data_IF_849779960208
#
_entry.id   IF_849779960208
#
_cell.length_a   1.000
_cell.length_b   1.000
_cell.length_c   1.000
_cell.angle_alpha   90.00
_cell.angle_beta   90.00
_cell.angle_gamma   90.00
#
_symmetry.space_group_name_H-M   'P 1'
#
loop_
_entity.id
_entity.type
_entity.pdbx_description
1 polymer ?
#
# COMPACT_ATOMS: atom_id res chain seq x y z
N UNK A 1 -14.56 20.26 13.12
CA UNK A 1 -13.87 19.40 13.55
C UNK A 1 -12.25 19.07 13.45
N UNK A 2 -11.19 18.45 14.31
CA UNK A 2 -10.04 18.70 13.74
C UNK A 2 -9.87 17.22 13.12
N UNK A 3 -9.52 17.50 11.24
CA UNK A 3 -9.75 16.82 10.27
C UNK A 3 -8.73 15.73 10.42
N UNK A 4 -7.73 16.55 11.20
CA UNK A 4 -6.39 15.26 11.39
C UNK A 4 -5.77 14.77 12.86
N UNK A 5 -6.09 13.55 13.16
CA UNK A 5 -5.80 13.42 14.55
C UNK A 5 -4.79 11.71 14.66
N UNK A 6 -4.80 11.88 15.67
CA UNK A 6 -4.19 10.47 16.12
C UNK A 6 -5.45 9.18 16.25
N UNK A 7 -5.17 8.14 15.39
CA UNK A 7 -6.13 7.27 15.81
C UNK A 7 -6.27 6.91 16.94
N UNK A 8 -7.40 6.14 16.98
CA UNK A 8 -8.25 5.79 17.76
C UNK A 8 -8.04 4.24 18.09
N UNK A 9 -8.74 3.72 19.23
CA UNK A 9 -8.09 1.97 19.59
C UNK A 9 -8.79 1.34 18.11
N UNK A 10 -10.02 1.55 17.78
CA UNK A 10 -10.98 0.71 16.78
C UNK A 10 -9.79 0.99 15.65
N UNK A 11 -9.59 2.00 14.98
CA UNK A 11 -8.65 2.28 14.35
C UNK A 11 -7.64 1.49 13.80
N UNK A 12 -6.96 1.41 15.39
CA UNK A 12 -5.76 0.66 15.05
C UNK A 12 -5.97 -0.88 15.42
N UNK A 13 -7.24 -1.26 15.81
CA UNK A 13 -7.44 -2.73 15.16
C UNK A 13 -7.74 -3.11 14.04
N UNK A 14 -8.46 -2.17 13.47
CA UNK A 14 -8.55 -2.01 12.07
C UNK A 14 -7.22 -2.44 11.10
N UNK A 15 -6.44 -1.17 11.24
CA UNK A 15 -5.26 -1.63 10.49
C UNK A 15 -4.30 -2.89 11.08
N UNK A 16 -4.08 -3.36 12.58
CA UNK A 16 -4.08 -4.32 12.95
C UNK A 16 -4.15 -5.87 12.03
N UNK A 17 -5.67 -5.48 11.90
CA UNK A 17 -6.48 -6.57 11.56
C UNK A 17 -6.25 -6.85 10.02
N UNK A 18 -6.08 -6.10 9.15
CA UNK A 18 -5.68 -5.69 7.81
C UNK A 18 -4.36 -6.24 7.91
N UNK A 19 -3.28 -5.84 8.40
CA UNK A 19 -1.83 -6.12 8.12
C UNK A 19 -1.51 -7.20 8.30
N UNK A 20 -1.75 -7.76 9.49
CA UNK A 20 -1.90 -8.71 9.63
C UNK A 20 -2.17 -9.99 8.91
N UNK A 21 -3.01 -9.78 7.89
CA UNK A 21 -3.15 -10.83 6.72
C UNK A 21 -2.51 -10.57 5.69
N UNK A 22 -1.16 -9.78 5.39
CA UNK A 22 0.05 -9.51 5.04
C UNK A 22 1.02 -10.01 5.79
N UNK A 23 1.27 -9.77 6.87
CA UNK A 23 2.22 -10.54 7.94
C UNK A 23 2.38 -10.49 9.19
N UNK A 24 2.75 -10.73 9.90
CA UNK A 24 2.41 -10.93 11.52
C UNK A 24 3.88 -9.82 11.91
N UNK A 25 4.96 -10.22 11.38
CA UNK A 25 6.67 -9.27 11.53
C UNK A 25 5.89 -7.65 11.32
N UNK A 26 5.08 -7.39 10.48
CA UNK A 26 5.02 -5.91 10.02
C UNK A 26 4.44 -5.06 11.43
N UNK A 27 3.15 -6.31 12.05
CA UNK A 27 2.58 -5.76 12.94
C UNK A 27 3.42 -5.70 14.18
N UNK A 28 4.43 -7.19 14.51
CA UNK A 28 5.61 -6.61 15.70
C UNK A 28 6.08 -5.68 15.39
N UNK A 29 6.64 -4.65 13.84
CA UNK A 29 7.72 -3.64 13.93
C UNK A 29 7.04 -2.19 14.38
N UNK A 30 5.67 -2.34 14.47
CA UNK A 30 4.81 -1.73 14.82
C UNK A 30 4.81 -1.16 16.22
N UNK A 31 4.61 -2.37 16.95
CA UNK A 31 4.45 -2.22 18.11
C UNK A 31 6.10 -1.86 19.28
N UNK A 32 7.40 -2.71 18.25
CA UNK A 32 8.57 -2.45 19.11
C UNK A 32 8.84 -1.34 18.84
N UNK A 33 8.86 -0.28 17.35
CA UNK A 33 9.01 1.43 17.27
C UNK A 33 8.35 1.97 16.91
N UNK A 34 9.02 3.09 18.10
CA UNK A 34 8.10 4.64 18.30
C UNK A 34 7.81 5.13 16.82
N UNK A 35 6.87 4.36 16.08
CA UNK A 35 5.82 5.00 15.01
C UNK A 35 4.32 5.38 15.31
N UNK A 36 3.87 6.28 15.00
CA UNK A 36 2.45 6.85 15.32
C UNK A 36 1.64 7.16 14.16
N UNK A 37 0.19 6.13 13.99
CA UNK A 37 -0.66 6.25 12.80
C UNK A 37 -1.39 7.57 13.03
N UNK A 38 -1.39 8.43 12.28
CA UNK A 38 -2.51 9.44 12.52
C UNK A 38 -3.81 8.91 11.10
N UNK A 39 -4.68 10.10 11.56
CA UNK A 39 -5.94 9.77 10.18
C UNK A 39 -6.13 11.44 9.98
N UNK A 40 -6.24 11.57 8.53
CA UNK A 40 -6.84 12.62 8.19
C UNK A 40 -8.53 12.40 7.67
N UNK A 41 -9.11 12.52 7.90
CA UNK A 41 -10.91 12.08 7.24
C UNK A 41 -11.11 14.07 6.76
N UNK A 42 -11.25 13.97 5.22
CA UNK A 42 -11.28 14.87 4.03
C UNK A 42 -12.87 14.83 4.37
N UNK A 43 -13.58 16.21 4.72
CA UNK A 43 -14.56 16.65 4.57
C UNK A 43 -15.21 17.16 2.96
N UNK A 44 -14.38 17.07 2.24
CA UNK A 44 -14.49 17.79 0.52
C UNK A 44 -14.92 16.61 -0.50
N UNK A 45 -16.25 16.67 -1.38
CA UNK A 45 -17.13 15.92 -2.00
C UNK A 45 -15.63 15.59 -3.41
N UNK A 46 -14.19 15.94 -3.18
CA UNK A 46 -13.95 15.81 -4.48
C UNK A 46 -12.80 14.96 -4.72
N UNK A 47 -11.59 14.97 -3.52
CA UNK A 47 -10.91 13.68 -3.69
C UNK A 47 -10.70 12.79 -2.09
N UNK A 48 -10.74 11.61 -2.65
CA UNK A 48 -10.54 10.62 -2.18
C UNK A 48 -11.80 10.49 -0.79
N UNK A 49 -12.67 9.64 -0.89
CA UNK A 49 -13.76 9.38 0.42
C UNK A 49 -13.78 8.56 1.37
N UNK A 50 -12.21 8.32 1.56
CA UNK A 50 -11.88 7.17 2.87
C UNK A 50 -10.88 7.91 3.67
N UNK A 51 -10.95 7.87 5.05
CA UNK A 51 -10.07 7.85 5.51
C UNK A 51 -8.91 7.57 5.50
N UNK A 52 -7.87 8.63 5.58
CA UNK A 52 -6.18 8.69 4.76
C UNK A 52 -5.89 8.29 6.13
N UNK A 53 -4.74 7.27 6.19
CA UNK A 53 -3.58 6.88 7.52
C UNK A 53 -2.38 7.31 7.29
N UNK A 54 -1.62 8.21 7.89
CA UNK A 54 -0.46 8.80 7.76
C UNK A 54 0.17 8.18 9.09
N UNK A 55 2.00 7.55 8.67
CA UNK A 55 2.88 7.05 9.54
C UNK A 55 3.83 8.16 10.02
N UNK A 56 3.87 8.55 11.40
CA UNK A 56 4.89 9.57 11.68
C UNK A 56 5.79 8.99 12.90
N UNK A 57 7.11 9.28 12.79
CA UNK A 57 8.41 9.06 13.94
C UNK A 57 8.19 10.01 14.61
N UNK A 58 8.46 9.03 16.12
CA UNK A 58 8.59 9.48 17.17
C UNK A 58 9.27 10.89 17.61
N UNK A 59 10.10 11.18 16.72
CA UNK A 59 10.85 12.48 17.41
C UNK A 59 10.00 13.67 16.54
N UNK A 60 8.92 13.32 15.95
CA UNK A 60 8.00 14.54 14.67
C UNK A 60 7.01 14.29 15.66
N UNK A 61 6.46 13.60 17.12
CA UNK A 61 5.22 13.66 17.27
C UNK A 61 4.66 14.66 18.47
N UNK A 62 5.77 14.74 18.80
CA UNK A 62 5.85 16.23 20.06
C UNK A 62 5.59 17.69 19.52
N UNK A 63 6.27 17.96 18.14
CA UNK A 63 6.27 19.03 17.01
C UNK A 63 4.68 18.84 16.60
N UNK A 64 4.15 17.45 16.13
CA UNK A 64 2.56 17.63 15.08
C UNK A 64 1.88 18.38 16.28
N UNK A 65 1.89 17.07 17.73
CA UNK A 65 0.54 17.40 18.24
C UNK A 65 0.47 18.49 18.87
N UNK A 66 1.99 19.86 19.19
CA UNK A 66 1.63 20.60 19.21
C UNK A 66 1.10 21.65 18.44
N UNK A 67 1.54 21.66 16.73
CA UNK A 67 1.01 22.17 15.64
C UNK A 67 -0.59 22.03 15.67
N UNK A 68 -1.12 20.39 16.01
CA UNK A 68 -2.47 20.24 15.89
C UNK A 68 -3.23 20.88 16.81
N UNK A 69 -2.81 21.42 17.88
CA UNK A 69 -3.81 22.59 19.00
C UNK A 69 -3.78 23.35 18.10
N UNK A 70 -3.03 24.32 17.13
CA UNK A 70 -3.27 25.57 16.26
C UNK A 70 -3.81 25.65 15.19
N UNK A 71 -3.22 24.40 14.29
CA UNK A 71 -2.99 24.30 13.17
C UNK A 71 -4.21 23.57 12.76
N UNK A 72 -5.10 23.58 11.43
CA UNK A 72 -5.67 22.35 10.89
C UNK A 72 -4.85 21.88 9.63
N UNK A 73 -4.10 20.74 9.96
CA UNK A 73 -3.04 19.85 9.39
C UNK A 73 -3.78 19.32 8.29
N UNK A 74 -3.81 18.97 6.69
CA UNK A 74 -4.03 18.07 6.23
C UNK A 74 -3.38 16.19 5.85
N UNK A 75 -2.33 16.20 5.87
CA UNK A 75 -1.00 15.48 6.38
C UNK A 75 0.12 15.63 7.02
N UNK A 76 0.54 14.74 7.48
CA UNK A 76 1.92 14.52 8.19
C UNK A 76 2.93 13.08 8.06
N UNK A 77 3.66 12.87 7.84
CA UNK A 77 4.59 12.35 7.61
C UNK A 77 4.50 11.40 6.39
N UNK A 78 4.64 9.83 6.41
CA UNK A 78 4.18 8.79 5.52
C UNK A 78 2.73 8.70 5.32
N UNK A 79 2.17 9.24 3.53
CA UNK A 79 0.65 8.25 3.58
C UNK A 79 0.83 6.67 3.38
N UNK A 80 0.49 6.58 4.32
CA UNK A 80 0.40 4.84 4.68
C UNK A 80 -0.87 3.79 4.17
N UNK A 81 -2.00 4.63 3.73
CA UNK A 81 -2.69 4.07 3.17
C UNK A 81 -4.10 4.23 3.65
N UNK A 82 -5.33 3.82 3.31
CA UNK A 82 -6.55 4.56 3.69
C UNK A 82 -7.75 3.24 4.08
N UNK A 83 -8.48 3.65 5.02
CA UNK A 83 -9.50 2.58 5.52
C UNK A 83 -11.01 2.94 4.94
N UNK A 84 -10.98 1.93 4.11
CA UNK A 84 -12.27 1.91 3.32
C UNK A 84 -13.17 0.29 3.84
N UNK A 85 -14.76 0.50 3.98
CA UNK A 85 -15.34 -0.39 5.01
C UNK A 85 -14.81 -1.01 5.91
N UNK A 86 -14.04 -0.28 7.05
CA UNK A 86 -13.94 -1.27 8.25
C UNK A 86 -12.27 -2.23 7.57
N UNK A 87 -12.05 -2.12 6.48
CA UNK A 87 -10.38 -2.40 6.25
C UNK A 87 -9.61 -0.96 5.83
N UNK A 88 -8.57 -1.71 6.09
CA UNK A 88 -6.99 -0.90 5.75
C UNK A 88 -6.77 -1.37 4.96
N UNK A 89 -6.15 -0.53 3.72
CA UNK A 89 -5.16 -1.01 2.37
C UNK A 89 -4.17 0.34 2.45
N UNK A 90 -3.47 -1.09 2.22
CA UNK A 90 -1.63 -0.30 2.41
C UNK A 90 -1.74 0.55 0.80
N UNK A 91 -0.96 2.03 1.15
CA UNK A 91 -0.41 2.99 0.00
C UNK A 91 1.02 2.11 -0.91
N UNK A 92 1.19 2.39 -1.50
CA UNK A 92 2.16 2.07 -2.27
C UNK A 92 3.43 2.79 -1.78
N UNK A 93 3.51 4.09 -0.91
CA UNK A 93 4.41 4.87 0.10
C UNK A 93 4.20 3.94 0.80
N UNK A 94 3.68 3.15 1.72
CA UNK A 94 3.30 2.62 2.76
C UNK A 94 4.02 1.23 2.73
N UNK A 95 3.83 0.66 1.11
CA UNK A 95 4.79 -1.09 0.92
C UNK A 95 6.17 -0.27 0.63
N UNK A 96 6.62 0.87 0.48
CA UNK A 96 8.17 1.12 0.40
C UNK A 96 8.78 1.18 1.34
N UNK A 97 7.88 2.34 2.50
CA UNK A 97 8.27 2.23 3.92
C UNK A 97 8.61 0.68 4.30
N UNK A 98 7.86 -0.18 4.26
CA UNK A 98 8.06 -1.96 4.11
C UNK A 98 9.44 -2.17 3.98
N UNK A 99 9.71 -1.98 2.95
CA UNK A 99 10.64 -2.65 1.91
C UNK A 99 12.06 -1.99 2.40
N UNK A 100 11.56 -0.74 2.67
CA UNK A 100 13.31 -0.50 3.20
C UNK A 100 13.69 -0.53 4.75
N UNK A 101 12.63 -0.88 4.97
CA UNK A 101 12.69 -1.50 6.69
C UNK A 101 12.90 -2.88 6.57
N UNK A 102 13.05 -3.63 5.47
CA UNK A 102 13.24 -5.03 5.38
C UNK A 102 12.25 -5.83 6.01
N UNK A 103 10.86 -5.22 6.25
CA UNK A 103 9.66 -6.11 6.71
C UNK A 103 8.95 -6.46 5.57
N UNK A 104 8.87 -5.98 4.40
CA UNK A 104 7.95 -6.43 3.15
C UNK A 104 8.26 -7.83 3.02
N UNK A 105 6.88 -8.97 3.23
CA UNK A 105 7.11 -10.24 3.42
C UNK A 105 7.45 -10.85 1.54
N UNK A 106 8.26 -11.65 0.85
CA UNK A 106 7.89 -11.98 0.08
C UNK A 106 7.08 -13.22 -0.63
N UNK A 107 6.33 -12.97 0.01
CA UNK A 107 4.90 -13.74 -0.46
C UNK A 107 4.28 -13.03 -1.16
N UNK A 108 4.42 -11.31 -1.00
CA UNK A 108 3.56 -10.64 -2.06
C UNK A 108 4.59 -9.64 -3.38
N UNK A 109 5.87 -10.13 -3.28
CA UNK A 109 6.41 -9.94 -4.17
C UNK A 109 6.28 -10.80 -5.38
N UNK A 110 6.21 -9.82 -6.86
CA UNK A 110 6.19 -10.36 -8.01
C UNK A 110 6.72 -9.62 -8.78
N UNK A 111 7.82 -10.01 -9.87
CA UNK A 111 8.66 -9.33 -10.61
C UNK A 111 8.45 -9.51 -12.26
N UNK A 112 8.47 -8.36 -12.98
CA UNK A 112 7.94 -8.40 -14.38
C UNK A 112 9.45 -7.74 -14.98
N UNK A 113 9.23 -8.46 -16.18
CA UNK A 113 10.09 -7.67 -17.51
C UNK A 113 9.93 -6.45 -17.66
N UNK A 114 11.07 -5.60 -18.53
CA UNK A 114 10.31 -4.56 -18.96
C UNK A 114 9.66 -3.75 -19.89
N UNK A 115 8.69 -4.85 -20.79
CA UNK A 115 7.34 -4.68 -21.68
C UNK A 115 6.46 -4.73 -20.31
N UNK A 116 6.55 -5.45 -19.47
CA UNK A 116 5.25 -5.21 -18.30
C UNK A 116 5.67 -4.09 -17.58
N UNK A 117 6.78 -3.54 -17.36
CA UNK A 117 7.02 -2.55 -16.42
C UNK A 117 6.08 -0.94 -16.85
N UNK A 118 6.69 -1.21 -18.45
CA UNK A 118 6.36 -0.14 -19.08
C UNK A 118 5.29 0.08 -19.22
N UNK A 119 3.92 -1.31 -19.69
CA UNK A 119 2.82 -1.65 -19.59
C UNK A 119 1.90 -1.60 -18.12
N UNK A 120 2.37 -1.36 -17.07
CA UNK A 120 1.98 -1.17 -15.98
C UNK A 120 1.90 0.32 -15.33
N UNK A 121 3.31 0.94 -15.88
CA UNK A 121 3.46 2.44 -15.43
C UNK A 121 2.47 3.37 -16.55
N UNK A 122 1.29 2.80 -17.17
CA UNK A 122 0.44 3.01 -17.78
C UNK A 122 -0.94 3.12 -17.28
N UNK A 123 -0.82 2.39 -16.33
CA UNK A 123 -2.22 2.26 -15.45
C UNK A 123 -2.45 0.49 -16.06
N UNK A 124 -1.98 -0.36 -16.70
CA UNK A 124 -2.31 -1.66 -17.21
C UNK A 124 -2.60 -2.48 -16.56
N UNK A 125 -3.32 -3.63 -16.50
CA UNK A 125 -3.43 -4.90 -15.29
C UNK A 125 -2.09 -5.80 -15.78
N UNK A 126 -1.50 -6.36 -14.95
CA UNK A 126 -0.31 -7.49 -15.09
C UNK A 126 -1.17 -8.91 -16.24
N UNK A 127 -0.64 -9.41 -16.96
CA UNK A 127 -0.98 -10.60 -17.64
C UNK A 127 0.29 -11.63 -17.41
N UNK A 128 0.03 -12.86 -17.48
CA UNK A 128 1.14 -13.91 -17.36
C UNK A 128 2.73 -13.45 -18.22
N UNK A 129 2.39 -12.99 -19.57
CA UNK A 129 3.83 -12.57 -20.23
C UNK A 129 4.72 -11.59 -19.85
N UNK A 130 4.15 -11.06 -18.54
CA UNK A 130 5.42 -9.90 -17.90
C UNK A 130 5.89 -10.38 -16.94
N UNK A 131 5.07 -11.94 -16.12
CA UNK A 131 5.90 -12.23 -14.91
C UNK A 131 7.27 -12.99 -14.98
N UNK A 132 8.32 -12.39 -14.30
CA UNK A 132 9.69 -13.67 -14.40
C UNK A 132 9.60 -13.98 -13.16
N UNK A 133 8.84 -13.69 -11.85
CA UNK A 133 8.87 -14.36 -10.57
C UNK A 133 7.52 -14.41 -10.21
N UNK A 134 6.93 -15.05 -9.16
CA UNK A 134 5.42 -14.78 -8.75
C UNK A 134 5.24 -16.23 -7.38
N UNK A 135 4.98 -15.19 -6.38
CA UNK A 135 4.99 -16.26 -5.11
C UNK A 135 4.29 -17.37 -5.63
N UNK A 136 4.60 -18.88 -5.09
CA UNK A 136 4.62 -19.82 -4.85
C UNK A 136 2.68 -20.12 -4.12
N UNK A 137 2.71 -18.91 -2.99
CA UNK A 137 1.93 -19.51 -2.35
C UNK A 137 0.59 -18.87 -2.50
N UNK A 138 1.24 -17.50 -3.89
CA UNK A 138 -0.22 -17.10 -4.38
C UNK A 138 -1.92 -17.34 -4.19
N UNK A 139 -2.60 -16.74 -3.66
CA UNK A 139 -4.16 -16.52 -3.34
C UNK A 139 -4.56 -15.79 -4.16
N UNK A 140 -6.13 -16.29 -5.23
CA UNK A 140 -6.81 -14.80 -5.75
C UNK A 140 -7.04 -14.09 -4.52
N UNK A 141 -7.16 -12.51 -4.82
CA UNK A 141 -7.49 -11.63 -4.35
C UNK A 141 -6.75 -11.18 -3.25
N UNK A 142 -5.43 -11.80 -2.95
CA UNK A 142 -3.75 -11.33 -2.39
C UNK A 142 -3.54 -9.62 -2.83
N UNK A 143 -2.74 -9.04 -2.01
CA UNK A 143 -2.42 -7.51 -2.39
C UNK A 143 -0.59 -8.56 -3.07
N UNK A 144 -0.79 -7.37 -3.88
CA UNK A 144 0.89 -8.04 -4.85
C UNK A 144 1.56 -6.79 -4.65
N UNK A 145 2.96 -6.70 -4.41
CA UNK A 145 3.92 -5.09 -4.63
C UNK A 145 4.65 -5.87 -6.10
N UNK A 146 4.41 -4.69 -6.79
CA UNK A 146 5.07 -5.02 -8.40
C UNK A 146 6.14 -4.50 -8.15
N UNK A 147 7.70 -5.81 -8.81
CA UNK A 147 8.86 -4.95 -8.77
C UNK A 147 8.90 -5.03 -10.40
N UNK A 148 10.06 -4.32 -11.06
CA UNK A 148 10.67 -4.38 -11.44
C UNK A 148 12.08 -5.01 -11.63
N UNK A 149 12.57 -5.14 -12.85
CA UNK A 149 14.13 -5.58 -12.56
C UNK A 149 15.27 -5.03 -11.83
N UNK A 150 14.79 -4.05 -11.64
CA UNK A 150 15.99 -3.46 -11.00
C UNK A 150 15.73 -3.62 -9.43
N UNK A 151 15.04 -4.03 -9.06
CA UNK A 151 13.92 -4.43 -7.67
C UNK A 151 13.03 -3.28 -7.38
N UNK A 152 12.66 -2.71 -8.42
CA UNK A 152 11.72 -1.19 -7.79
C UNK A 152 10.92 -1.41 -7.73
N UNK A 153 10.06 -0.86 -6.88
CA UNK A 153 8.28 -1.41 -6.62
C UNK A 153 7.83 -0.42 -7.26
N UNK A 154 6.77 -0.41 -8.15
CA UNK A 154 6.04 0.07 -9.43
C UNK A 154 5.10 0.49 -9.37
N UNK A 155 4.15 -0.40 -8.41
CA UNK A 155 3.01 -0.18 -8.06
C UNK A 155 2.57 -1.11 -7.20
N UNK A 156 1.13 -1.32 -6.52
CA UNK A 156 0.19 -2.76 -6.44
C UNK A 156 -0.87 -2.68 -7.14
N UNK A 157 -0.73 -4.40 -7.14
CA UNK A 157 -1.72 -4.84 -7.84
C UNK A 157 -2.71 -5.57 -6.70
N UNK A 158 -3.79 -6.60 -6.98
CA UNK A 158 -4.98 -7.53 -6.26
C UNK A 158 -4.35 -8.78 -7.91
N UNK A 159 -3.95 -10.10 -7.19
CA UNK A 159 -4.06 -11.12 -7.83
C UNK A 159 -5.54 -11.56 -8.08
N UNK A 160 -5.70 -12.16 -9.01
CA UNK A 160 -7.04 -12.39 -9.98
C UNK A 160 -6.77 -14.05 -10.09
N UNK A 161 -6.10 -14.82 -9.81
CA UNK A 161 -5.58 -16.20 -9.85
C UNK A 161 -4.59 -16.95 -8.30
N UNK A 162 -5.38 -18.17 -8.47
CA UNK A 162 -4.27 -18.82 -7.43
C UNK A 162 -3.26 -19.53 -8.33
N UNK A 163 -2.32 -19.94 -7.55
CA UNK A 163 -0.49 -20.01 -8.15
C UNK A 163 -0.73 -20.99 -8.81
N UNK A 164 -1.64 -22.31 -7.89
CA UNK A 164 -2.09 -23.35 -8.82
C UNK A 164 -2.42 -23.76 -10.42
N UNK A 165 -3.11 -22.30 -10.81
CA UNK A 165 -3.76 -21.77 -11.88
C UNK A 165 -2.51 -21.26 -12.99
N UNK A 166 -1.30 -20.61 -12.20
CA UNK A 166 -0.25 -20.16 -13.53
C UNK A 166 -0.13 -20.74 -14.31
N UNK A 167 0.36 -21.99 -14.51
CA UNK A 167 1.04 -22.65 -15.63
C UNK A 167 0.13 -23.32 -16.82
N UNK A 168 -0.90 -23.33 -16.78
CA UNK A 168 -2.04 -23.22 -17.46
C UNK A 168 -3.01 -22.07 -18.15
N UNK A 169 -2.21 -21.28 -17.67
CA UNK A 169 -2.71 -19.70 -18.35
C UNK A 169 -2.31 -19.45 -19.38
N UNK A 170 -2.93 -18.65 -20.73
CA UNK A 170 -2.77 -18.00 -21.59
C UNK A 170 -1.52 -17.11 -21.35
N UNK A 171 -0.18 -16.73 -22.51
CA UNK A 171 0.46 -15.19 -21.94
C UNK A 171 -0.17 -14.29 -21.87
N UNK A 172 -1.34 -14.16 -22.63
CA UNK A 172 -1.51 -12.82 -22.72
C UNK A 172 -2.94 -12.77 -21.54
N UNK A 173 -3.57 -13.68 -20.27
CA UNK A 173 -4.37 -14.13 -19.64
C UNK A 173 -3.82 -12.94 -18.39
N UNK A 174 -4.72 -11.92 -17.92
CA UNK A 174 -4.88 -11.55 -16.75
C UNK A 174 -4.34 -12.51 -15.23
N UNK A 175 -3.55 -11.98 -15.07
CA UNK A 175 -2.86 -12.42 -13.44
C UNK A 175 -3.22 -11.96 -12.37
N UNK A 176 -3.11 -10.64 -12.38
CA UNK A 176 -3.50 -8.99 -11.37
C UNK A 176 -3.72 -8.25 -11.75
N UNK A 177 -4.83 -7.73 -11.03
CA UNK A 177 -5.42 -5.96 -11.68
C UNK A 177 -4.71 -4.93 -10.98
N UNK A 178 -4.10 -4.04 -11.83
CA UNK A 178 -3.12 -3.09 -11.21
C UNK A 178 -4.55 -2.39 -9.93
N UNK A 179 -3.75 -1.92 -8.97
CA UNK A 179 -4.34 -1.18 -8.09
C UNK A 179 -4.13 0.51 -7.96
N UNK A 180 -3.15 0.56 -8.18
CA UNK A 180 -1.86 1.72 -8.52
C UNK A 180 -0.72 1.66 -8.68
N UNK A 181 -0.28 2.52 -9.57
CA UNK A 181 1.02 2.53 -10.06
C UNK A 181 1.67 3.58 -10.24
N UNK A 182 3.18 3.49 -9.92
CA UNK A 182 4.07 5.39 -9.55
C UNK A 182 3.71 6.49 -10.94
N UNK A 183 3.28 5.99 -12.30
CA UNK A 183 3.20 6.49 -12.96
C UNK A 183 1.41 7.06 -13.14
N UNK A 184 1.24 7.21 -12.18
CA UNK A 184 -0.20 7.93 -11.57
C UNK A 184 0.14 9.56 -11.09
N UNK A 185 1.28 9.74 -10.27
CA UNK A 185 1.64 11.00 -10.30
C UNK A 185 1.96 11.70 -11.41
N UNK A 186 2.46 11.25 -12.72
CA UNK A 186 2.38 12.03 -13.85
C UNK A 186 1.34 12.09 -14.38
N UNK A 187 0.35 11.17 -14.39
CA UNK A 187 -0.85 11.32 -15.07
C UNK A 187 -2.17 12.45 -14.55
N UNK A 188 -2.07 12.26 -13.01
CA UNK A 188 -2.85 12.90 -12.11
C UNK A 188 -2.34 14.65 -12.44
N UNK A 189 -3.51 15.18 -12.48
CA UNK A 189 -3.48 16.81 -13.00
C UNK A 189 -3.38 17.15 -11.28
N UNK A 190 -2.07 18.37 -11.71
CA UNK A 190 -1.64 19.20 -10.31
C UNK A 190 -2.37 20.41 -10.39
#
# INVERSE_FOLDING_TARGET
>A
MNNFRLINKIEKSIINDSVLKISSEIVAYFKKKDCRFYISISSEQGESKFPSIYLVSYDKNKILEERLKNENLHSAGIYFGFIKKGIFHLSLEGVEFLRDHKILPNSINITINAKGEKSVLYGNDIVKSFTINIPTELKRNDLLAIFNQKNEIIALARAEIDYSSFDNLKLNQKIARNLVDKGYYLRKKQ
#
